data_IF_379907317224
#
_entry.id   IF_379907317224
#
_cell.length_a   1.000
_cell.length_b   1.000
_cell.length_c   1.000
_cell.angle_alpha   90.00
_cell.angle_beta   90.00
_cell.angle_gamma   90.00
#
_symmetry.space_group_name_H-M   'P 1'
#
loop_
_entity.id
_entity.type
_entity.pdbx_description
1 polymer ?
#
# COMPACT_ATOMS: atom_id res chain seq x y z
N UNK A 1 28.50 -2.43 35.36
CA UNK A 1 29.04 -3.75 34.85
C UNK A 1 30.71 -3.72 35.12
N UNK A 2 31.46 -2.35 35.91
CA UNK A 2 32.72 -2.65 36.72
C UNK A 2 32.84 -2.99 38.00
N UNK A 3 31.10 -2.83 38.72
CA UNK A 3 31.34 -2.96 39.98
C UNK A 3 31.48 -3.96 40.55
N UNK A 4 32.38 -3.36 41.36
CA UNK A 4 33.37 -4.67 42.72
C UNK A 4 32.83 -4.82 43.44
N UNK A 5 33.29 -5.43 44.98
CA UNK A 5 33.42 -5.42 46.12
C UNK A 5 32.68 -4.20 46.68
N UNK A 6 32.16 -4.17 48.09
CA UNK A 6 31.80 -2.94 48.74
C UNK A 6 32.54 -2.36 49.05
N UNK A 7 32.85 -1.24 49.29
CA UNK A 7 34.17 -0.44 49.59
C UNK A 7 35.33 -0.46 48.96
N UNK A 8 35.37 -1.07 47.21
CA UNK A 8 36.58 -1.01 46.51
C UNK A 8 36.04 -0.30 45.12
N UNK A 9 37.23 0.25 44.61
CA UNK A 9 36.63 0.91 43.57
C UNK A 9 36.13 0.39 42.19
N UNK A 10 35.88 0.91 41.35
CA UNK A 10 35.49 0.55 39.84
C UNK A 10 36.67 -0.13 39.13
N UNK A 11 36.21 -1.83 38.44
CA UNK A 11 37.31 -2.01 37.34
C UNK A 11 36.66 -2.79 36.54
N UNK A 12 37.06 -2.20 35.14
CA UNK A 12 36.73 -2.62 34.30
C UNK A 12 36.58 -3.74 33.50
N UNK A 13 35.38 -4.24 33.46
CA UNK A 13 34.69 -5.68 32.72
C UNK A 13 34.71 -6.27 34.22
N UNK A 14 34.91 -5.99 35.41
CA UNK A 14 35.07 -6.88 36.53
C UNK A 14 33.56 -7.69 36.55
N UNK A 15 32.50 -7.58 36.44
CA UNK A 15 30.76 -7.78 36.60
C UNK A 15 29.97 -8.00 34.91
N UNK A 16 30.23 -8.40 34.32
CA UNK A 16 29.25 -8.36 32.90
C UNK A 16 28.06 -8.87 32.94
N UNK A 17 28.33 -10.23 33.88
CA UNK A 17 27.22 -10.97 33.90
C UNK A 17 26.22 -9.62 34.67
N UNK A 18 25.93 -8.65 35.11
CA UNK A 18 25.30 -7.88 35.12
C UNK A 18 24.41 -7.22 34.10
N UNK A 19 25.40 -7.51 32.70
CA UNK A 19 24.86 -7.06 31.82
C UNK A 19 23.05 -7.59 31.10
N UNK A 20 23.38 -9.17 31.44
CA UNK A 20 21.93 -10.08 31.21
C UNK A 20 21.18 -9.34 32.10
N UNK A 21 20.83 -8.92 33.47
CA UNK A 21 20.26 -8.30 33.93
C UNK A 21 19.39 -7.37 33.69
N UNK A 22 20.44 -6.44 33.10
CA UNK A 22 19.07 -5.31 32.83
C UNK A 22 18.97 -5.63 31.08
N UNK A 23 19.39 -6.56 30.46
CA UNK A 23 18.89 -6.55 29.56
C UNK A 23 17.70 -7.63 29.26
N UNK A 24 17.52 -8.23 30.49
CA UNK A 24 16.03 -9.20 30.74
C UNK A 24 14.90 -7.78 31.46
N UNK A 25 15.73 -6.80 32.27
CA UNK A 25 14.82 -5.83 32.91
C UNK A 25 14.22 -4.97 31.87
N UNK A 26 15.25 -4.54 30.55
CA UNK A 26 14.71 -3.31 29.85
C UNK A 26 13.62 -4.45 28.49
N UNK A 27 13.84 -5.49 28.48
CA UNK A 27 12.73 -6.33 27.54
C UNK A 27 11.53 -6.61 28.19
N UNK A 28 11.25 -6.92 29.43
CA UNK A 28 10.15 -8.06 30.35
C UNK A 28 9.85 -6.65 30.68
N UNK A 29 10.66 -5.57 31.30
CA UNK A 29 9.59 -4.77 32.36
C UNK A 29 8.49 -4.19 31.42
N UNK A 30 9.43 -3.34 30.32
CA UNK A 30 8.29 -2.65 28.91
C UNK A 30 7.27 -3.83 28.50
N UNK A 31 7.87 -4.44 28.38
CA UNK A 31 6.84 -5.25 27.52
C UNK A 31 5.55 -5.76 28.55
N UNK A 32 5.50 -6.20 29.56
CA UNK A 32 5.04 -6.35 30.56
C UNK A 32 3.97 -4.99 30.99
N UNK A 33 4.24 -3.77 31.01
CA UNK A 33 3.62 -2.64 31.09
C UNK A 33 2.71 -2.44 29.89
N UNK A 34 3.80 -2.02 28.61
CA UNK A 34 2.49 -2.53 27.69
C UNK A 34 1.49 -3.17 27.66
N UNK A 35 1.31 -4.76 27.88
CA UNK A 35 0.52 -5.13 27.85
C UNK A 35 -0.81 -5.14 29.23
N UNK A 36 -0.01 -4.39 30.27
CA UNK A 36 -1.20 -3.94 31.49
C UNK A 36 -1.81 -2.66 30.49
N UNK A 37 -1.08 -1.74 30.07
CA UNK A 37 -1.53 -0.79 29.43
C UNK A 37 -2.68 -0.85 28.40
N UNK A 38 -2.21 -1.53 27.34
CA UNK A 38 -2.86 -1.70 25.83
C UNK A 38 -4.67 -2.91 26.52
N UNK A 39 -3.97 -3.63 27.38
CA UNK A 39 -5.20 -4.47 27.87
C UNK A 39 -6.13 -3.19 28.99
N UNK A 40 -6.05 -1.93 29.85
CA UNK A 40 -6.89 -1.31 30.53
C UNK A 40 -7.46 -0.28 29.70
N UNK A 41 -6.75 0.19 28.16
CA UNK A 41 -7.14 1.04 27.11
C UNK A 41 -8.22 0.14 26.62
N UNK A 42 -8.36 -1.08 26.05
CA UNK A 42 -9.15 -2.11 25.74
C UNK A 42 -10.65 -2.05 26.66
N UNK A 43 -10.52 -2.45 27.52
CA UNK A 43 -11.88 -2.60 28.79
C UNK A 43 -12.31 -0.89 28.80
N UNK A 44 -11.42 0.20 28.86
CA UNK A 44 -12.43 1.53 29.07
C UNK A 44 -12.77 1.60 27.25
N UNK A 45 -12.38 1.60 26.12
CA UNK A 45 -13.12 1.46 25.39
C UNK A 45 -14.20 0.64 25.17
N UNK A 46 -14.05 -0.58 25.47
CA UNK A 46 -15.59 -1.49 25.61
C UNK A 46 -16.63 -0.47 26.68
N UNK A 47 -15.65 -0.33 27.50
CA UNK A 47 -17.31 -0.07 28.52
C UNK A 47 -18.12 1.41 28.09
N UNK A 48 -16.91 2.26 27.29
CA UNK A 48 -17.61 3.47 26.47
C UNK A 48 -18.42 3.06 25.60
N UNK A 49 -18.29 1.92 24.68
CA UNK A 49 -18.63 1.56 23.75
C UNK A 49 -20.19 1.14 23.62
N UNK A 50 -19.74 0.21 25.11
CA UNK A 50 -20.78 -0.65 25.53
C UNK A 50 -22.52 0.39 26.25
N UNK A 51 -21.49 1.33 26.82
CA UNK A 51 -22.39 2.14 27.57
C UNK A 51 -23.19 3.72 26.41
N UNK A 52 -22.30 3.48 25.32
CA UNK A 52 -23.13 4.58 23.76
C UNK A 52 -24.27 3.34 23.36
N UNK A 53 -24.30 2.31 23.71
CA UNK A 53 -25.08 1.20 22.77
C UNK A 53 -26.23 0.97 23.84
N UNK A 54 -25.90 1.47 25.30
CA UNK A 54 -27.40 0.91 26.71
C UNK A 54 -28.61 1.92 26.28
N UNK A 55 -28.54 2.99 25.32
CA UNK A 55 -29.32 4.18 25.48
C UNK A 55 -30.75 3.20 24.62
N UNK A 56 -30.50 2.58 23.77
CA UNK A 56 -31.58 1.54 23.03
C UNK A 56 -31.66 0.10 23.14
N UNK A 57 -33.14 -0.30 23.42
CA UNK A 57 -33.99 -0.96 23.08
C UNK A 57 -33.72 -2.27 22.10
N UNK A 58 -32.41 -1.32 21.41
CA UNK A 58 -31.85 -2.32 19.93
C UNK A 58 -30.94 -3.00 19.76
N UNK A 59 -30.62 -4.18 19.80
CA UNK A 59 -29.24 -4.91 19.83
C UNK A 59 -28.37 -4.09 18.41
N UNK A 60 -27.05 -4.08 18.02
CA UNK A 60 -25.93 -3.62 17.50
C UNK A 60 -26.67 -3.88 16.16
N UNK A 61 -26.34 -4.90 15.82
CA UNK A 61 -26.59 -5.39 14.21
C UNK A 61 -27.85 -4.74 13.85
N UNK A 62 -29.13 -4.66 14.83
CA UNK A 62 -30.64 -4.57 14.48
C UNK A 62 -30.33 -2.42 14.53
N UNK A 63 -29.51 -1.89 15.08
CA UNK A 63 -29.45 -0.51 14.88
C UNK A 63 -28.66 -0.62 13.31
N UNK A 64 -27.48 -1.28 12.86
CA UNK A 64 -26.81 -0.90 11.76
C UNK A 64 -27.83 -1.78 10.54
N UNK A 65 -28.25 -2.59 10.68
CA UNK A 65 -29.31 -3.17 9.80
C UNK A 65 -30.56 -1.60 9.40
N UNK A 66 -31.02 -1.19 9.91
CA UNK A 66 -32.03 0.09 10.06
C UNK A 66 -31.49 1.17 9.48
N UNK A 67 -30.03 1.48 10.08
CA UNK A 67 -29.58 2.62 9.61
C UNK A 67 -28.76 2.63 7.87
N UNK A 68 -28.91 1.37 7.50
CA UNK A 68 -28.49 0.84 6.35
C UNK A 68 -29.63 0.80 5.40
N UNK A 69 -31.16 0.40 5.83
CA UNK A 69 -31.97 0.46 5.12
C UNK A 69 -32.47 1.84 4.87
N UNK A 70 -32.45 2.25 5.59
CA UNK A 70 -32.75 4.22 5.92
C UNK A 70 -32.07 5.18 4.97
N UNK A 71 -30.43 5.11 5.14
CA UNK A 71 -29.43 5.73 4.30
C UNK A 71 -29.19 5.31 3.30
N UNK A 72 -29.56 3.76 2.52
CA UNK A 72 -29.18 3.29 1.30
C UNK A 72 -29.53 4.45 0.23
N UNK A 73 -28.77 5.12 -0.44
CA UNK A 73 -29.60 5.45 -2.07
C UNK A 73 -29.38 4.05 -3.21
N UNK A 74 -30.25 4.43 -3.95
CA UNK A 74 -30.10 3.38 -5.29
C UNK A 74 -28.65 3.97 -6.28
N UNK A 75 -27.99 2.85 -6.52
CA UNK A 75 -26.36 2.80 -7.08
C UNK A 75 -27.26 3.55 -8.63
N UNK A 76 -26.61 4.61 -8.81
CA UNK A 76 -27.19 5.39 -10.22
C UNK A 76 -26.00 4.15 -11.38
N UNK A 77 -26.77 3.93 -11.76
CA UNK A 77 -25.50 3.08 -13.36
C UNK A 77 -26.31 3.61 -14.67
N UNK A 78 -25.53 4.31 -15.35
CA UNK A 78 -25.44 4.78 -16.36
C UNK A 78 -25.42 3.76 -17.66
N UNK A 79 -27.25 3.13 -18.16
CA UNK A 79 -27.43 2.66 -19.53
C UNK A 79 -27.78 3.31 -20.11
N UNK A 80 -27.15 3.18 -21.50
CA UNK A 80 -26.79 3.64 -22.87
C UNK A 80 -28.46 3.58 -23.74
N UNK A 81 -29.55 4.39 -24.01
CA UNK A 81 -30.73 3.95 -24.31
C UNK A 81 -31.01 3.09 -25.26
N UNK A 82 -30.09 2.85 -26.46
CA UNK A 82 -30.20 2.46 -27.99
C UNK A 82 -29.02 1.28 -28.12
N UNK A 83 -29.81 -0.13 -27.97
CA UNK A 83 -29.09 -1.24 -27.89
C UNK A 83 -28.48 -1.25 -29.46
N UNK A 84 -28.82 -1.19 -30.10
CA UNK A 84 -28.17 -1.25 -31.54
C UNK A 84 -27.33 -0.26 -31.87
N UNK A 85 -27.15 0.58 -31.49
CA UNK A 85 -26.02 1.61 -31.36
C UNK A 85 -24.52 0.56 -31.07
N UNK A 86 -23.59 1.27 -32.07
CA UNK A 86 -22.13 1.20 -31.71
C UNK A 86 -21.73 1.43 -29.69
N UNK A 87 -22.13 2.60 -30.08
CA UNK A 87 -22.24 2.71 -28.38
C UNK A 87 -22.37 2.04 -26.97
N UNK A 88 -23.59 1.48 -27.49
CA UNK A 88 -23.86 0.05 -26.51
C UNK A 88 -23.33 -1.06 -26.69
N UNK A 89 -22.22 -1.50 -27.76
CA UNK A 89 -21.31 -2.53 -28.01
C UNK A 89 -19.97 -1.71 -27.28
N UNK A 90 -19.68 -0.76 -27.18
CA UNK A 90 -18.72 0.25 -26.59
C UNK A 90 -18.91 -0.02 -25.18
N UNK A 91 -20.23 0.43 -24.83
CA UNK A 91 -20.16 0.37 -23.72
C UNK A 91 -20.24 -0.66 -22.78
N UNK A 92 -20.60 -1.67 -23.31
CA UNK A 92 -20.82 -3.43 -23.16
C UNK A 92 -19.48 -4.31 -22.62
N UNK A 93 -18.40 -3.38 -23.67
CA UNK A 93 -16.94 -3.74 -23.43
C UNK A 93 -16.50 -3.14 -21.99
N UNK A 94 -16.41 -1.60 -22.12
CA UNK A 94 -15.70 -1.23 -21.18
C UNK A 94 -16.38 -1.48 -19.21
N UNK A 95 -17.76 -2.01 -19.44
CA UNK A 95 -18.06 -2.13 -18.42
C UNK A 95 -17.64 -3.91 -18.26
N UNK A 96 -16.74 -4.65 -19.13
CA UNK A 96 -16.98 -6.21 -18.42
C UNK A 96 -15.49 -6.58 -17.34
N UNK A 97 -15.90 -7.63 -16.76
CA UNK A 97 -15.15 -7.31 -16.07
C UNK A 97 -13.77 -7.90 -16.22
N UNK A 98 -13.58 -9.07 -17.81
CA UNK A 98 -12.13 -9.13 -18.32
C UNK A 98 -11.73 -7.49 -18.92
N UNK A 99 -12.36 -6.79 -19.07
CA UNK A 99 -11.78 -5.06 -19.85
C UNK A 99 -11.14 -5.11 -18.33
N UNK A 100 -11.88 -4.77 -17.13
CA UNK A 100 -11.42 -4.53 -16.04
C UNK A 100 -9.90 -5.06 -15.18
N UNK A 101 -9.70 -6.56 -15.43
CA UNK A 101 -9.12 -7.19 -15.22
C UNK A 101 -7.95 -6.90 -16.24
N UNK A 102 -7.85 -6.29 -17.52
CA UNK A 102 -6.53 -5.62 -18.61
C UNK A 102 -5.97 -4.51 -17.83
N UNK A 103 -6.83 -3.44 -17.76
CA UNK A 103 -6.26 -3.15 -16.91
C UNK A 103 -5.94 -2.70 -15.23
N UNK A 104 -5.90 -3.53 -14.60
CA UNK A 104 -5.05 -3.91 -13.21
C UNK A 104 -4.10 -4.33 -14.01
N UNK A 105 -3.91 -5.75 -14.81
CA UNK A 105 -2.85 -6.38 -15.37
C UNK A 105 -1.61 -5.46 -15.98
N UNK A 106 -2.16 -3.97 -16.71
CA UNK A 106 -1.41 -3.05 -17.42
C UNK A 106 -1.02 -2.26 -16.05
N UNK A 107 -1.71 -1.63 -15.31
CA UNK A 107 -1.45 -1.31 -14.34
C UNK A 107 0.13 -1.48 -13.35
N UNK A 108 -0.15 -2.69 -13.00
CA UNK A 108 0.88 -4.19 -12.55
C UNK A 108 2.20 -4.10 -13.77
N UNK A 109 2.37 -4.25 -14.57
CA UNK A 109 2.84 -4.39 -15.83
C UNK A 109 3.59 -3.08 -15.57
N UNK A 110 2.88 -2.04 -15.72
CA UNK A 110 4.36 -0.48 -15.65
C UNK A 110 4.31 -0.29 -14.31
N UNK A 111 4.14 -0.37 -13.22
CA UNK A 111 4.72 -0.33 -11.92
C UNK A 111 6.07 -1.45 -11.91
N UNK A 112 6.14 -2.41 -12.41
CA UNK A 112 7.07 -3.18 -12.63
C UNK A 112 8.17 -2.83 -13.38
N UNK A 113 7.72 -2.33 -14.62
CA UNK A 113 8.98 -1.61 -15.83
C UNK A 113 9.90 -0.61 -14.75
N UNK A 114 8.64 0.44 -14.59
CA UNK A 114 9.08 2.00 -13.29
C UNK A 114 9.99 0.98 -12.35
N UNK A 115 10.12 -0.15 -11.68
CA UNK A 115 10.51 -0.15 -10.63
C UNK A 115 11.79 -0.91 -10.87
N UNK A 116 11.90 -1.85 -12.40
CA UNK A 116 13.23 -2.20 -13.14
C UNK A 116 14.42 -1.29 -13.52
N UNK A 117 14.09 0.14 -13.60
CA UNK A 117 15.46 1.08 -13.48
C UNK A 117 16.14 1.14 -12.20
N UNK A 118 17.78 0.81 -12.54
CA UNK A 118 18.41 0.94 -11.56
C UNK A 118 19.16 2.07 -12.10
N UNK A 119 19.98 2.03 -10.61
CA UNK A 119 21.54 3.15 -11.10
C UNK A 119 22.29 2.15 -11.47
N UNK A 120 23.17 2.97 -12.54
CA UNK A 120 24.39 2.29 -13.16
C UNK A 120 25.39 3.43 -12.90
N UNK A 121 26.22 3.42 -12.34
CA UNK A 121 27.27 4.24 -11.91
C UNK A 121 28.59 4.43 -13.67
N UNK A 122 27.94 5.62 -14.10
CA UNK A 122 28.73 5.67 -15.18
C UNK A 122 30.48 6.15 -15.16
N UNK A 123 31.19 4.76 -15.02
CA UNK A 123 32.35 4.53 -15.41
C UNK A 123 32.82 5.19 -16.45
N UNK A 124 32.60 6.30 -17.16
CA UNK A 124 33.46 6.81 -18.09
C UNK A 124 34.59 7.17 -17.87
N UNK A 125 35.51 6.52 -18.02
CA UNK A 125 36.92 7.40 -18.37
C UNK A 125 37.19 8.35 -19.00
N UNK A 126 37.18 9.69 -18.50
CA UNK A 126 37.04 10.58 -19.11
C UNK A 126 38.15 10.80 -20.56
N UNK A 127 39.50 10.02 -20.65
CA UNK A 127 40.41 9.60 -22.00
C UNK A 127 40.03 8.68 -23.00
N UNK A 128 38.76 7.76 -22.98
CA UNK A 128 38.39 6.93 -23.55
C UNK A 128 37.01 7.22 -24.65
N UNK A 129 37.13 7.70 -25.71
CA UNK A 129 36.39 8.32 -26.65
C UNK A 129 35.47 7.05 -27.11
N UNK A 130 35.53 5.10 -26.57
CA UNK A 130 34.71 4.45 -27.26
C UNK A 130 33.71 3.87 -25.99
N UNK A 131 32.65 3.85 -26.31
CA UNK A 131 31.52 3.40 -24.90
C UNK A 131 31.67 1.91 -25.16
N UNK A 132 32.13 1.41 -23.51
CA UNK A 132 32.32 -0.39 -23.40
C UNK A 132 30.92 -0.86 -23.36
N UNK A 133 30.94 -1.68 -24.24
CA UNK A 133 30.08 -3.05 -24.62
C UNK A 133 28.83 -3.20 -23.76
N UNK A 134 29.35 -2.94 -22.19
CA UNK A 134 28.47 -3.23 -21.26
C UNK A 134 27.47 -1.45 -20.90
N UNK A 135 27.80 -0.40 -21.75
CA UNK A 135 27.80 0.63 -21.15
C UNK A 135 26.48 0.93 -22.38
N UNK A 136 26.45 0.81 -23.66
CA UNK A 136 26.01 0.44 -24.48
C UNK A 136 24.47 -0.43 -24.61
N UNK A 137 24.86 -1.49 -23.78
CA UNK A 137 24.09 -2.35 -23.53
C UNK A 137 22.79 -2.17 -22.38
N UNK A 138 23.18 -1.33 -21.40
CA UNK A 138 22.51 -0.50 -20.31
C UNK A 138 21.43 0.53 -21.13
N UNK A 139 22.36 1.65 -21.94
CA UNK A 139 21.75 2.66 -22.90
C UNK A 139 20.77 2.03 -23.85
N UNK A 140 20.72 0.97 -24.31
CA UNK A 140 19.57 0.38 -25.19
C UNK A 140 18.59 -0.77 -24.24
N UNK A 141 18.62 -0.92 -23.10
CA UNK A 141 18.06 -1.65 -22.64
C UNK A 141 16.94 -0.18 -21.46
N UNK A 142 17.77 0.96 -21.27
CA UNK A 142 17.05 2.38 -21.00
C UNK A 142 15.73 2.71 -22.14
N UNK A 143 16.72 3.09 -22.94
CA UNK A 143 15.74 2.80 -24.46
C UNK A 143 14.58 2.21 -24.68
N UNK A 144 15.11 1.05 -24.25
CA UNK A 144 13.34 0.31 -24.43
C UNK A 144 12.81 0.33 -22.90
N UNK A 145 12.72 0.28 -22.48
CA UNK A 145 12.12 0.84 -20.70
C UNK A 145 11.26 1.98 -21.40
N UNK A 146 12.19 3.43 -21.20
CA UNK A 146 11.28 5.11 -22.09
C UNK A 146 9.90 4.07 -23.28
N UNK A 147 10.57 3.35 -24.22
CA UNK A 147 9.38 2.78 -25.32
C UNK A 147 8.06 2.11 -24.89
N UNK A 148 8.75 1.27 -23.68
CA UNK A 148 7.35 0.37 -22.60
C UNK A 148 6.32 1.47 -22.54
N UNK A 149 7.42 2.59 -21.53
CA UNK A 149 6.25 3.48 -20.72
C UNK A 149 5.42 3.99 -21.49
N UNK A 150 6.24 4.47 -22.84
CA UNK A 150 5.65 5.39 -23.19
C UNK A 150 4.16 4.92 -23.94
N UNK A 151 4.49 3.30 -24.71
CA UNK A 151 3.12 2.52 -24.93
C UNK A 151 2.09 2.12 -23.99
N UNK A 152 2.88 2.11 -22.91
CA UNK A 152 1.93 2.11 -21.90
C UNK A 152 0.65 3.08 -21.57
N UNK A 153 1.65 4.50 -21.82
CA UNK A 153 0.76 5.46 -21.93
C UNK A 153 -0.59 5.66 -23.17
N UNK A 154 -0.06 5.56 -24.21
CA UNK A 154 -1.00 5.04 -25.29
C UNK A 154 -2.44 4.55 -24.63
N UNK A 155 -1.93 3.04 -24.35
CA UNK A 155 -3.10 2.37 -24.03
C UNK A 155 -3.68 2.69 -23.00
N UNK A 156 -3.45 3.85 -22.25
CA UNK A 156 -4.52 4.06 -21.10
C UNK A 156 -4.74 5.60 -21.21
N UNK A 157 -4.71 6.08 -22.64
CA UNK A 157 -5.03 7.06 -23.23
C UNK A 157 -6.22 6.33 -24.18
N UNK A 158 -5.83 5.32 -25.02
CA UNK A 158 -7.11 4.69 -25.56
C UNK A 158 -8.08 4.52 -24.66
N UNK A 159 -8.16 3.84 -23.82
CA UNK A 159 -8.87 3.39 -22.45
C UNK A 159 -9.57 4.43 -21.95
N UNK A 160 -8.88 5.57 -21.66
CA UNK A 160 -9.66 7.10 -21.53
C UNK A 160 -10.36 7.56 -22.61
N UNK A 161 -10.52 7.38 -23.56
CA UNK A 161 -10.98 7.75 -24.85
C UNK A 161 -12.05 6.38 -24.97
N UNK A 162 -12.41 5.23 -24.90
CA UNK A 162 -13.37 3.97 -24.90
C UNK A 162 -13.86 4.59 -23.74
N UNK A 163 -13.81 4.91 -22.56
CA UNK A 163 -14.54 5.22 -21.33
C UNK A 163 -15.61 7.23 -21.69
N UNK A 164 -14.73 7.71 -22.37
CA UNK A 164 -15.26 8.90 -22.40
C UNK A 164 -16.22 8.74 -23.56
N UNK A 165 -16.41 8.03 -24.69
CA UNK A 165 -17.59 7.61 -25.72
C UNK A 165 -18.51 6.61 -24.90
N UNK A 166 -18.16 5.96 -24.27
CA UNK A 166 -19.05 4.79 -23.68
C UNK A 166 -20.15 6.01 -22.81
N UNK A 167 -19.70 6.06 -21.88
CA UNK A 167 -20.28 7.34 -20.73
C UNK A 167 -20.60 8.63 -21.22
N UNK A 168 -20.13 9.19 -22.22
CA UNK A 168 -20.20 10.88 -22.46
C UNK A 168 -20.19 11.62 -21.41
N UNK A 169 -19.56 12.69 -22.23
CA UNK A 169 -19.33 13.82 -21.18
C UNK A 169 -20.49 14.14 -20.12
N UNK A 170 -20.52 14.16 -19.22
CA UNK A 170 -21.71 14.41 -17.91
C UNK A 170 -21.87 15.76 -18.10
#
# INVERSE_FOLDING_TARGET
MDATEVNHGPVEDHSQQMAIFYIIFFIVFPFFFVNIFVALIIITFQEQGENELVDHELDKNQKQCIEFAINSKPLCRYMPSNIASTKYRIWRLVVSSPFEYYIMTMIALNTLILMMKYYRPDYTDANMGIPDWETQKYQSYCSTLVYLNTAFTAMFTMECLLKLIAFGPK
#
